data_IF_660234311640
#
_entry.id   IF_660234311640
#
_cell.length_a   1.000
_cell.length_b   1.000
_cell.length_c   1.000
_cell.angle_alpha   90.00
_cell.angle_beta   90.00
_cell.angle_gamma   90.00
#
_symmetry.space_group_name_H-M   'P 1'
#
loop_
_entity.id
_entity.type
_entity.pdbx_description
1 polymer ?
#
# COMPACT_ATOMS: atom_id res chain seq x y z
N UNK A 1 3.72 -12.46 -1.34
CA UNK A 1 3.47 -12.77 -2.12
C UNK A 1 3.38 -11.08 -2.84
N UNK A 2 3.48 -10.59 -3.89
CA UNK A 2 3.46 -9.09 -4.18
C UNK A 2 1.81 -9.15 -4.49
N UNK A 3 1.13 -8.14 -3.85
CA UNK A 3 -0.19 -8.00 -4.58
C UNK A 3 -0.03 -6.47 -5.34
N UNK A 4 -0.79 -6.51 -6.65
CA UNK A 4 -1.49 -5.13 -7.32
C UNK A 4 0.10 -4.48 -7.55
N UNK A 5 1.17 -5.14 -7.92
CA UNK A 5 2.03 -4.72 -8.60
C UNK A 5 3.38 -5.97 -8.50
N UNK A 6 4.96 -5.18 -8.67
CA UNK A 6 5.91 -6.01 -8.95
C UNK A 6 6.53 -5.47 -7.73
N UNK A 7 7.98 -5.96 -7.47
CA UNK A 7 9.19 -6.10 -6.99
C UNK A 7 10.32 -5.60 -7.52
N UNK A 8 10.53 -4.74 -7.74
CA UNK A 8 11.85 -4.15 -8.05
C UNK A 8 13.66 -4.13 -7.18
N UNK A 9 12.94 -5.50 -6.30
CA UNK A 9 14.57 -6.15 -5.74
C UNK A 9 14.85 -7.20 -6.58
N UNK A 10 16.38 -7.16 -6.65
CA UNK A 10 16.85 -8.07 -7.13
C UNK A 10 17.24 -9.65 -7.00
N UNK A 11 16.70 -10.47 -7.42
CA UNK A 11 16.61 -11.96 -7.03
C UNK A 11 17.76 -12.46 -6.65
N UNK A 12 19.02 -12.21 -6.81
CA UNK A 12 20.05 -12.15 -6.20
C UNK A 12 20.13 -12.30 -4.58
N UNK A 13 19.56 -11.06 -4.01
CA UNK A 13 19.54 -10.91 -3.02
C UNK A 13 18.41 -12.28 -1.95
N UNK A 14 18.24 -13.00 -2.74
CA UNK A 14 17.22 -14.22 -2.48
C UNK A 14 15.81 -13.83 -1.78
N UNK A 15 15.10 -14.60 -1.05
CA UNK A 15 13.73 -14.54 -0.77
C UNK A 15 13.39 -13.76 -0.11
N UNK A 16 12.53 -12.38 -0.26
CA UNK A 16 11.78 -11.23 0.16
C UNK A 16 11.53 -11.88 1.86
N UNK A 17 12.04 -11.39 2.97
CA UNK A 17 11.61 -11.94 4.50
C UNK A 17 10.34 -11.31 4.85
N UNK A 18 9.89 -10.17 3.99
CA UNK A 18 8.89 -8.84 4.51
C UNK A 18 7.75 -9.02 2.82
N UNK A 19 7.43 -9.98 2.47
CA UNK A 19 6.58 -10.34 1.38
C UNK A 19 5.41 -9.93 1.76
N UNK A 20 5.04 -9.41 2.65
CA UNK A 20 3.20 -9.63 3.46
C UNK A 20 2.99 -7.93 3.55
N UNK A 21 4.16 -6.89 3.14
CA UNK A 21 4.02 -5.70 3.38
C UNK A 21 4.45 -4.80 2.19
N UNK A 22 4.67 -5.57 1.01
CA UNK A 22 4.73 -5.05 -0.07
C UNK A 22 4.33 -3.55 -0.65
N UNK A 23 3.26 -3.26 -0.38
CA UNK A 23 2.73 -1.93 -1.00
C UNK A 23 2.95 -0.95 -0.40
N UNK A 24 3.55 -1.24 1.32
CA UNK A 24 4.39 0.07 1.80
C UNK A 24 6.23 -0.20 2.06
N UNK A 25 6.53 -0.57 0.79
CA UNK A 25 8.18 -1.40 0.73
C UNK A 25 8.59 0.06 -0.48
N UNK A 26 9.55 0.76 -0.42
CA UNK A 26 10.35 1.24 -1.36
C UNK A 26 10.50 0.46 -2.45
N UNK A 27 10.44 -0.81 -2.86
CA UNK A 27 10.77 -1.31 -4.02
C UNK A 27 9.84 -2.01 -4.57
N UNK A 28 8.31 -1.38 -4.31
CA UNK A 28 7.02 -1.98 -5.01
C UNK A 28 7.05 -0.72 -5.96
N UNK A 29 6.67 -1.85 -6.88
CA UNK A 29 5.98 -0.84 -8.01
C UNK A 29 4.97 -1.33 -8.97
N UNK A 30 3.59 -0.10 -8.85
CA UNK A 30 2.47 -0.32 -9.55
C UNK A 30 2.45 -0.12 -11.26
N UNK A 31 1.80 -0.48 -11.66
CA UNK A 31 1.21 -0.98 -12.71
C UNK A 31 -0.18 -0.32 -13.37
N UNK A 32 -0.55 0.31 -14.42
CA UNK A 32 -2.03 0.98 -14.85
C UNK A 32 -3.04 0.24 -14.84
N UNK A 33 -3.17 -1.85 -15.24
CA UNK A 33 -3.73 -2.35 -14.56
C UNK A 33 -4.68 -2.37 -13.23
N UNK A 34 -3.65 -2.10 -12.46
CA UNK A 34 -4.07 -1.96 -11.21
C UNK A 34 -4.70 -0.96 -10.11
N UNK A 35 -4.85 0.34 -10.86
CA UNK A 35 -4.93 1.38 -10.69
C UNK A 35 -6.41 1.52 -10.26
N UNK A 36 -7.51 0.86 -10.88
CA UNK A 36 -8.81 0.16 -10.04
C UNK A 36 -8.80 -0.22 -8.89
N UNK A 37 -8.22 -1.81 -8.65
CA UNK A 37 -8.41 -2.14 -7.45
C UNK A 37 -7.24 -1.38 -6.18
N UNK A 38 -6.62 -0.61 -6.66
CA UNK A 38 -5.14 0.18 -5.64
C UNK A 38 -6.57 1.58 -5.11
N UNK A 39 -7.02 1.78 -5.90
CA UNK A 39 -8.55 3.15 -5.89
C UNK A 39 -9.64 2.53 -4.75
N UNK A 40 -10.43 0.89 -5.31
CA UNK A 40 -11.17 0.44 -4.55
C UNK A 40 -9.80 0.34 -2.39
N UNK A 41 -8.83 -0.23 -2.84
CA UNK A 41 -7.95 -0.56 -1.45
C UNK A 41 -7.94 0.84 -0.60
N UNK A 42 -7.67 1.85 -1.34
CA UNK A 42 -7.73 3.58 -0.60
C UNK A 42 -8.81 3.62 -0.28
N UNK A 43 -9.76 3.78 -0.34
CA UNK A 43 -10.99 3.55 0.05
C UNK A 43 -11.77 2.79 1.20
N UNK A 44 -11.36 1.43 1.07
CA UNK A 44 -11.29 1.26 1.94
C UNK A 44 -10.47 1.28 3.48
N UNK A 45 -9.21 1.45 2.86
CA UNK A 45 -8.14 1.87 3.81
C UNK A 45 -8.56 3.22 4.86
N UNK A 46 -9.63 4.19 3.85
CA UNK A 46 -9.73 5.22 4.22
C UNK A 46 -10.66 5.16 5.36
N UNK A 47 -11.62 3.91 5.29
CA UNK A 47 -13.17 4.21 5.69
C UNK A 47 -12.25 3.18 7.23
N UNK A 48 -11.53 2.59 7.21
CA UNK A 48 -10.99 2.17 7.94
C UNK A 48 -10.08 2.84 8.96
N UNK A 49 -9.11 4.09 8.52
CA UNK A 49 -8.46 5.46 9.77
C UNK A 49 -9.72 5.93 9.87
N UNK A 50 -10.75 5.95 9.37
CA UNK A 50 -11.88 7.07 9.90
C UNK A 50 -12.36 6.14 11.31
N UNK A 51 -12.72 4.42 10.95
CA UNK A 51 -13.51 3.76 12.16
C UNK A 51 -12.52 3.68 13.49
N UNK A 52 -10.94 3.72 13.02
CA UNK A 52 -9.95 3.72 13.96
C UNK A 52 -9.83 5.14 15.25
N UNK A 53 -10.05 5.91 14.32
CA UNK A 53 -10.42 7.52 14.96
C UNK A 53 -11.43 7.16 15.61
N UNK A 54 -12.99 7.06 15.37
CA UNK A 54 -13.88 7.14 15.62
C UNK A 54 -13.93 6.38 17.21
N UNK A 55 -12.77 5.22 17.24
CA UNK A 55 -13.10 4.34 18.20
C UNK A 55 -11.87 4.73 19.31
N UNK A 56 -11.07 6.13 18.84
CA UNK A 56 -9.62 6.74 19.98
C UNK A 56 -8.81 5.51 19.45
N UNK A 57 -8.64 4.20 18.93
CA UNK A 57 -7.32 3.77 17.93
C UNK A 57 -6.24 4.64 17.54
N UNK A 58 -5.67 5.01 18.34
CA UNK A 58 -4.80 6.41 17.42
C UNK A 58 -3.57 5.41 17.10
N UNK A 59 -2.74 4.26 17.46
CA UNK A 59 -2.10 3.61 17.11
C UNK A 59 -2.44 3.15 15.29
N UNK A 60 -3.69 2.30 15.31
CA UNK A 60 -4.39 1.76 14.32
C UNK A 60 -4.58 3.29 12.95
N UNK A 61 -5.04 4.12 13.64
CA UNK A 61 -6.01 4.60 12.71
C UNK A 61 -4.05 5.39 12.20
N UNK A 62 -3.21 5.80 12.93
CA UNK A 62 -1.87 5.55 12.42
C UNK A 62 -1.15 4.70 11.38
N UNK A 63 -2.04 4.21 11.48
CA UNK A 63 -1.09 2.56 11.10
C UNK A 63 -1.86 3.04 9.28
N UNK A 64 -3.42 2.69 9.08
CA UNK A 64 -4.01 2.68 8.70
C UNK A 64 -3.79 4.26 7.42
N UNK A 65 -3.08 5.27 8.10
CA UNK A 65 -3.09 6.52 7.29
C UNK A 65 -2.03 6.00 6.63
N UNK A 66 -0.37 5.62 7.12
CA UNK A 66 0.51 5.11 6.65
C UNK A 66 0.44 4.59 5.12
N UNK A 67 -0.52 3.52 5.36
CA UNK A 67 -1.17 2.86 3.81
C UNK A 67 -1.68 3.78 2.89
N UNK A 68 -2.62 4.64 3.52
CA UNK A 68 -3.18 5.37 2.79
C UNK A 68 -2.19 6.45 1.74
N UNK A 69 -1.38 6.84 2.32
CA UNK A 69 -0.43 7.56 1.71
C UNK A 69 0.58 6.55 0.77
N UNK A 70 1.10 5.71 1.36
CA UNK A 70 1.88 4.88 0.52
C UNK A 70 1.03 4.34 -1.41
N UNK A 71 -0.92 4.28 -0.89
CA UNK A 71 -1.08 3.96 -2.07
C UNK A 71 -1.66 5.45 -2.65
N UNK A 72 -1.70 6.25 -2.31
CA UNK A 72 -2.01 7.56 -2.99
C UNK A 72 -0.75 8.23 -3.87
N UNK A 73 0.20 7.59 -3.19
CA UNK A 73 2.18 7.90 -3.86
C UNK A 73 1.65 7.08 -5.04
N UNK A 74 1.52 5.52 -5.09
CA UNK A 74 1.14 4.63 -5.85
C UNK A 74 0.33 4.73 -7.26
N UNK A 75 -0.48 5.72 -6.80
CA UNK A 75 -1.50 6.15 -7.67
C UNK A 75 -1.04 7.41 -8.50
N UNK A 76 -0.25 7.89 -7.78
CA UNK A 76 -0.03 9.90 -8.25
C UNK A 76 1.27 9.17 -8.96
N UNK A 77 1.99 7.73 -9.11
CA UNK A 77 3.22 7.59 -10.34
C UNK A 77 2.42 6.99 -11.49
N UNK A 78 1.37 6.60 -11.51
CA UNK A 78 0.55 6.36 -12.37
C UNK A 78 0.53 7.33 -13.57
N UNK A 79 0.43 8.61 -13.02
CA UNK A 79 -0.02 9.76 -13.56
C UNK A 79 0.52 10.32 -14.26
N UNK A 80 2.10 10.29 -13.71
CA UNK A 80 3.61 10.97 -14.67
C UNK A 80 4.10 10.77 -15.88
#
# INVERSE_FOLDING_TARGET
RVAHGYCARHESAGACPYANICETCDNYVTAPEFRDTLTDQLADVQALRTDAECRGWTDEAARHDRVAHALTDHLQRLDR
#
